data_IF_553100135239
#
_entry.id   IF_553100135239
#
_cell.length_a   1.000
_cell.length_b   1.000
_cell.length_c   1.000
_cell.angle_alpha   90.00
_cell.angle_beta   90.00
_cell.angle_gamma   90.00
#
_symmetry.space_group_name_H-M   'P 1'
#
loop_
_entity.id
_entity.type
_entity.pdbx_description
1 polymer ?
#
# COMPACT_ATOMS: atom_id res chain seq x y z
N UNK A 1 -12.62 34.05 44.86
CA UNK A 1 -11.20 34.43 45.57
C UNK A 1 -10.22 33.64 44.76
N UNK A 2 -9.57 33.87 44.90
CA UNK A 2 -8.18 33.65 43.96
C UNK A 2 -7.40 32.66 45.00
N UNK A 3 -6.60 31.74 44.28
CA UNK A 3 -5.41 30.92 45.04
C UNK A 3 -4.48 30.60 43.99
N UNK A 4 -3.38 31.13 44.03
CA UNK A 4 -2.12 30.60 43.27
C UNK A 4 -2.05 29.77 43.77
N UNK A 5 -1.23 28.51 42.71
CA UNK A 5 -0.11 27.62 43.32
C UNK A 5 0.98 27.57 42.48
N UNK A 6 2.45 28.62 42.30
CA UNK A 6 3.03 28.09 41.95
C UNK A 6 4.28 27.14 42.22
N UNK A 7 4.64 25.95 41.79
CA UNK A 7 6.29 25.16 42.16
C UNK A 7 6.86 24.76 40.99
N UNK A 8 7.76 25.39 40.81
CA UNK A 8 8.88 25.25 41.28
C UNK A 8 10.28 23.52 40.66
N UNK A 9 10.89 23.99 39.95
CA UNK A 9 11.92 22.75 39.95
C UNK A 9 12.87 23.53 38.84
N UNK A 10 14.24 24.11 38.83
CA UNK A 10 15.23 23.57 39.52
C UNK A 10 16.08 22.84 38.80
N UNK A 11 17.11 23.46 37.74
CA UNK A 11 18.66 22.83 37.87
C UNK A 11 19.86 22.93 36.58
N UNK A 12 20.18 24.48 36.88
CA UNK A 12 21.77 24.33 36.03
C UNK A 12 22.51 23.17 35.54
N UNK A 13 22.49 23.65 34.28
CA UNK A 13 23.91 23.32 34.13
C UNK A 13 25.35 22.28 32.95
N UNK A 14 25.91 22.09 31.95
CA UNK A 14 25.95 22.66 30.64
C UNK A 14 26.61 21.55 30.00
N UNK A 15 26.70 21.73 28.61
CA UNK A 15 27.71 21.12 27.76
C UNK A 15 27.07 20.24 26.62
N UNK A 16 27.22 20.54 25.40
CA UNK A 16 27.30 20.24 23.93
C UNK A 16 28.23 19.17 24.15
N UNK A 17 28.24 18.52 22.95
CA UNK A 17 27.57 18.18 21.83
C UNK A 17 27.08 16.69 21.26
N UNK A 18 26.19 16.13 20.29
CA UNK A 18 26.31 15.00 19.55
C UNK A 18 25.31 14.82 19.04
N UNK A 19 25.64 14.20 17.41
CA UNK A 19 24.46 14.16 16.45
C UNK A 19 23.63 12.95 16.69
N UNK A 20 22.58 13.04 15.85
CA UNK A 20 21.42 12.24 16.06
C UNK A 20 20.33 12.29 15.93
N UNK A 21 19.81 11.62 14.41
CA UNK A 21 18.28 11.09 14.30
C UNK A 21 17.42 11.68 15.56
N UNK A 22 16.63 12.09 14.50
CA UNK A 22 15.03 11.54 14.56
C UNK A 22 13.34 12.44 13.96
N UNK A 23 12.70 12.16 13.27
CA UNK A 23 11.19 12.61 13.28
C UNK A 23 10.86 13.64 13.67
N UNK A 24 10.89 13.83 11.95
CA UNK A 24 9.66 15.06 11.45
C UNK A 24 9.25 14.54 10.45
N UNK A 25 7.87 13.39 10.01
CA UNK A 25 6.98 12.61 9.16
C UNK A 25 6.28 13.63 9.45
N UNK A 26 6.26 15.06 8.59
CA UNK A 26 5.36 15.72 7.34
C UNK A 26 5.17 15.27 6.18
N UNK A 27 4.27 14.45 6.02
CA UNK A 27 4.00 13.99 4.37
C UNK A 27 2.28 14.54 4.06
N UNK A 28 2.45 15.85 3.70
CA UNK A 28 1.37 16.16 3.25
C UNK A 28 1.26 15.30 2.13
N UNK A 29 -0.19 14.97 1.88
CA UNK A 29 -0.40 13.76 0.43
C UNK A 29 -0.99 14.79 -0.06
N UNK A 30 -0.09 15.50 -0.89
CA UNK A 30 -1.17 16.35 -2.21
C UNK A 30 -2.04 15.72 -2.81
N UNK A 31 -3.40 16.17 -3.08
CA UNK A 31 -4.25 15.68 -4.51
C UNK A 31 -3.78 16.25 -5.56
N UNK A 32 -3.37 15.46 -6.47
CA UNK A 32 -3.25 16.01 -8.08
C UNK A 32 -3.42 14.79 -8.71
N UNK A 33 -4.25 15.27 -9.79
CA UNK A 33 -5.34 14.70 -11.10
C UNK A 33 -4.23 14.75 -12.40
N UNK A 34 -3.47 13.23 -12.20
CA UNK A 34 -2.49 13.43 -13.82
C UNK A 34 -2.00 11.38 -13.78
N UNK A 35 -2.40 11.15 -15.18
CA UNK A 35 -1.88 9.80 -15.39
C UNK A 35 -1.19 9.25 -14.45
N UNK A 36 -1.88 8.10 -13.59
CA UNK A 36 -1.23 7.17 -12.63
C UNK A 36 -0.21 6.32 -13.31
N UNK A 37 0.82 7.03 -13.53
CA UNK A 37 2.26 6.36 -14.00
C UNK A 37 2.49 5.55 -12.67
N UNK A 38 2.49 5.45 -11.24
CA UNK A 38 2.74 4.83 -10.43
C UNK A 38 1.41 4.29 -9.31
N UNK A 39 1.79 3.00 -8.40
CA UNK A 39 0.89 2.50 -7.32
C UNK A 39 0.55 3.71 -6.86
N UNK A 40 -0.49 4.37 -5.91
CA UNK A 40 -0.36 4.53 -4.52
C UNK A 40 0.37 3.40 -3.45
N UNK A 41 0.86 3.99 -2.64
CA UNK A 41 1.59 3.61 -1.36
C UNK A 41 0.50 2.84 -0.88
N UNK A 42 -0.72 3.16 -0.61
CA UNK A 42 -1.78 2.04 -0.35
C UNK A 42 -2.35 0.73 -1.15
N UNK A 43 -2.24 1.04 -2.41
CA UNK A 43 -2.57 0.35 -3.35
C UNK A 43 -1.45 -1.17 -3.24
N UNK A 44 -0.14 -0.62 -3.54
CA UNK A 44 1.45 -1.81 -2.77
C UNK A 44 0.92 -2.01 -1.92
N UNK A 45 0.47 -1.33 -1.03
CA UNK A 45 0.82 -2.47 0.61
C UNK A 45 -0.10 -3.40 0.08
N UNK A 46 -1.58 -3.10 -0.30
CA UNK A 46 -2.45 -4.49 -0.71
C UNK A 46 -2.40 -5.53 -1.72
N UNK A 47 -1.19 -4.66 -2.66
CA UNK A 47 -0.82 -5.71 -3.81
C UNK A 47 0.34 -6.65 -2.73
N UNK A 48 0.90 -6.23 -1.69
CA UNK A 48 2.14 -7.09 -1.21
C UNK A 48 1.05 -8.10 -0.37
N UNK A 49 0.08 -7.62 0.62
CA UNK A 49 -0.87 -8.37 1.28
C UNK A 49 -1.10 -9.49 0.36
N UNK A 50 -1.39 -9.15 -0.79
CA UNK A 50 -2.22 -10.26 -1.49
C UNK A 50 -1.27 -11.19 -1.93
N UNK A 51 -0.53 -10.73 -1.90
CA UNK A 51 0.89 -11.35 -3.19
C UNK A 51 1.63 -12.37 -1.78
N UNK A 52 1.54 -12.11 -0.76
CA UNK A 52 2.20 -12.44 0.77
C UNK A 52 1.00 -13.76 1.07
N UNK A 53 -0.56 -13.35 1.14
CA UNK A 53 -1.12 -14.46 1.21
C UNK A 53 -1.19 -15.83 0.16
N UNK A 54 -0.69 -15.61 -1.22
CA UNK A 54 -0.32 -16.62 -2.57
C UNK A 54 0.99 -16.94 -1.88
N UNK A 55 1.48 -17.06 -0.80
CA UNK A 55 2.86 -17.45 -0.58
C UNK A 55 4.25 -16.75 -1.36
N UNK A 56 3.50 -15.42 -2.14
CA UNK A 56 4.69 -14.70 -3.50
C UNK A 56 4.79 -13.45 -2.14
N UNK A 57 6.21 -13.60 -2.67
CA UNK A 57 7.34 -12.18 -2.47
C UNK A 57 7.32 -11.30 -3.65
N UNK A 58 6.38 -9.70 -3.39
CA UNK A 58 5.82 -8.69 -4.07
C UNK A 58 7.63 -8.52 -4.50
N UNK A 59 7.48 -8.60 -5.58
CA UNK A 59 8.70 -8.03 -6.70
C UNK A 59 8.21 -6.80 -7.37
N UNK A 60 8.90 -5.38 -6.81
CA UNK A 60 8.41 -4.00 -8.04
C UNK A 60 8.96 -4.12 -9.15
N UNK A 61 10.04 -4.96 -9.61
CA UNK A 61 10.59 -4.90 -11.01
C UNK A 61 9.07 -5.76 -12.13
N UNK A 62 8.07 -6.46 -11.07
CA UNK A 62 7.08 -7.50 -11.88
C UNK A 62 5.90 -6.61 -11.74
N UNK A 63 5.97 -5.20 -11.13
CA UNK A 63 4.28 -4.32 -11.27
C UNK A 63 5.21 -3.77 -12.90
N UNK A 64 3.97 -3.62 -13.64
CA UNK A 64 3.86 -3.09 -15.13
C UNK A 64 2.72 -2.22 -15.14
N UNK A 65 2.63 -0.50 -15.05
CA UNK A 65 0.80 -0.12 -15.31
C UNK A 65 0.79 -0.17 -16.73
N UNK A 66 -0.09 -0.96 -17.38
CA UNK A 66 -0.58 -0.43 -18.81
C UNK A 66 -1.85 0.38 -18.86
N UNK A 67 -2.11 1.43 -19.46
CA UNK A 67 -3.66 2.37 -19.62
C UNK A 67 -4.06 2.67 -17.94
N UNK A 68 -3.39 2.54 -17.32
CA UNK A 68 -3.80 2.93 -15.69
C UNK A 68 -4.00 1.82 -15.14
N UNK A 69 -3.95 0.62 -15.71
CA UNK A 69 -4.53 -0.72 -14.83
C UNK A 69 -2.70 -1.26 -14.56
N UNK A 70 -3.23 -1.82 -13.78
CA UNK A 70 -1.69 -2.25 -12.60
C UNK A 70 -1.95 -3.67 -12.98
N UNK A 71 -0.43 -4.33 -13.11
CA UNK A 71 -0.39 -5.73 -14.16
C UNK A 71 0.64 -6.21 -13.14
N UNK A 72 0.55 -7.21 -12.77
CA UNK A 72 1.44 -7.43 -12.12
C UNK A 72 2.31 -9.18 -12.53
N UNK A 73 2.98 -9.24 -12.64
CA UNK A 73 3.68 -10.60 -13.61
C UNK A 73 3.88 -11.61 -12.25
N UNK A 74 3.08 -12.60 -12.05
CA UNK A 74 3.38 -13.90 -11.55
C UNK A 74 4.13 -15.20 -12.49
N UNK A 75 5.66 -15.17 -11.76
CA UNK A 75 5.85 -16.31 -12.87
C UNK A 75 5.72 -16.54 -14.16
N UNK A 76 4.53 -17.39 -14.57
CA UNK A 76 3.58 -17.44 -15.53
C UNK A 76 2.66 -16.44 -15.61
N UNK A 77 2.23 -16.06 -14.78
CA UNK A 77 1.32 -15.61 -14.68
C UNK A 77 0.66 -14.23 -14.39
N UNK A 78 0.15 -13.37 -15.49
CA UNK A 78 -0.07 -11.86 -15.58
C UNK A 78 -1.07 -12.33 -14.20
N UNK A 79 -1.31 -10.84 -13.62
CA UNK A 79 -2.23 -10.59 -12.50
C UNK A 79 -2.68 -9.17 -12.90
N UNK A 80 -3.89 -9.01 -13.91
CA UNK A 80 -4.77 -7.67 -14.12
C UNK A 80 -4.98 -7.30 -13.56
N UNK A 81 -5.12 -6.42 -12.67
CA UNK A 81 -5.82 -5.54 -11.92
C UNK A 81 -7.43 -4.24 -12.38
N UNK A 82 -7.72 -4.76 -13.32
CA UNK A 82 -8.45 -4.28 -14.06
C UNK A 82 -10.27 -4.37 -13.36
N UNK A 83 -10.71 -5.53 -13.64
CA UNK A 83 -11.92 -6.06 -13.24
C UNK A 83 -12.10 -7.32 -12.95
N UNK A 84 -12.94 -7.88 -11.79
CA UNK A 84 -12.64 -9.52 -11.37
C UNK A 84 -13.87 -10.28 -12.41
N UNK A 85 -15.11 -9.38 -12.52
CA UNK A 85 -15.64 -9.85 -13.75
C UNK A 85 -15.43 -10.62 -15.08
N UNK A 86 -14.22 -9.88 -15.05
CA UNK A 86 -13.80 -10.57 -16.88
C UNK A 86 -12.88 -11.64 -16.20
N UNK A 87 -13.55 -12.89 -17.49
CA UNK A 87 -12.90 -14.05 -17.64
C UNK A 87 -11.50 -13.98 -17.81
N UNK A 88 -10.88 -14.87 -16.48
CA UNK A 88 -9.41 -15.57 -17.07
C UNK A 88 -9.01 -16.27 -17.62
N UNK A 89 -7.88 -15.96 -18.21
CA UNK A 89 -7.08 -17.38 -19.05
C UNK A 89 -6.31 -17.98 -18.35
N UNK A 90 -5.46 -18.97 -19.13
CA UNK A 90 -4.40 -19.95 -18.25
C UNK A 90 -3.58 -18.84 -18.15
N UNK A 91 -3.07 -17.71 -18.67
CA UNK A 91 -1.96 -16.89 -18.41
C UNK A 91 -2.55 -16.23 -18.08
N UNK A 92 -3.27 -15.30 -17.64
CA UNK A 92 -4.10 -14.00 -17.07
C UNK A 92 -5.26 -13.88 -16.10
N UNK A 93 -4.96 -13.33 -14.86
CA UNK A 93 -6.01 -13.16 -14.27
C UNK A 93 -6.64 -12.28 -13.93
N UNK A 94 -7.51 -11.67 -14.41
CA UNK A 94 -8.16 -10.21 -14.07
C UNK A 94 -8.98 -10.23 -12.29
N UNK A 95 -8.50 -9.04 -11.30
CA UNK A 95 -8.92 -9.01 -10.36
C UNK A 95 -9.24 -7.89 -10.20
N UNK A 96 -10.56 -7.23 -9.13
CA UNK A 96 -10.46 -5.79 -8.80
C UNK A 96 -9.67 -5.25 -9.02
N UNK A 97 -9.65 -3.82 -9.45
CA UNK A 97 -8.87 -3.06 -9.15
C UNK A 97 -8.21 -2.23 -7.70
N UNK A 98 -7.14 -2.15 -7.78
CA UNK A 98 -6.45 -2.06 -5.63
C UNK A 98 -7.42 -0.91 -5.37
N UNK A 99 -7.50 0.16 -6.21
CA UNK A 99 -8.14 1.14 -5.45
C UNK A 99 -9.88 1.08 -5.03
N UNK A 100 -10.44 0.08 -6.02
CA UNK A 100 -11.83 -0.39 -5.64
C UNK A 100 -11.92 -1.52 -4.36
N UNK A 101 -10.54 -2.18 -4.32
CA UNK A 101 -10.75 -2.97 -2.97
C UNK A 101 -9.99 -2.61 -2.11
N UNK A 102 -9.35 -1.35 -2.19
CA UNK A 102 -9.25 -0.54 -0.73
C UNK A 102 -10.57 0.60 -0.43
N UNK A 103 -11.29 0.61 -1.34
CA UNK A 103 -12.55 1.44 -0.97
C UNK A 103 -13.62 0.63 -0.48
N UNK A 104 -13.44 -0.81 -1.19
CA UNK A 104 -14.98 -1.77 -0.31
C UNK A 104 -14.04 -3.13 -0.25
N UNK A 105 -13.97 -3.43 1.04
CA UNK A 105 -13.71 -4.84 1.84
C UNK A 105 -13.67 -5.59 1.16
N UNK A 106 -15.14 -5.25 0.14
CA UNK A 106 -16.33 -6.79 0.02
C UNK A 106 -15.60 -6.81 -1.45
N UNK A 107 -14.64 -6.41 -2.08
CA UNK A 107 -14.61 -6.73 -3.62
C UNK A 107 -13.26 -7.67 -3.40
N UNK A 108 -12.42 -7.57 -2.33
CA UNK A 108 -11.63 -8.46 -1.82
C UNK A 108 -11.41 -9.83 -1.83
N UNK A 109 -12.96 -10.31 -1.21
CA UNK A 109 -13.45 -11.50 -1.61
C UNK A 109 -13.44 -12.18 -2.63
N UNK A 110 -14.16 -11.71 -3.61
CA UNK A 110 -13.61 -12.46 -5.57
C UNK A 110 -12.02 -11.90 -5.70
N UNK A 111 -11.51 -11.42 -5.59
CA UNK A 111 -10.10 -11.64 -6.00
C UNK A 111 -9.19 -12.47 -5.26
N UNK A 112 -9.24 -12.83 -3.98
CA UNK A 112 -8.62 -13.95 -3.19
C UNK A 112 -9.28 -15.00 -3.51
N UNK A 113 -10.76 -15.20 -3.99
CA UNK A 113 -11.34 -16.40 -4.38
C UNK A 113 -10.32 -16.64 -5.81
N UNK A 114 -10.32 -15.86 -6.75
CA UNK A 114 -9.38 -15.95 -8.19
C UNK A 114 -8.12 -16.74 -7.65
N UNK A 115 -7.34 -15.42 -6.80
CA UNK A 115 -6.09 -15.82 -6.25
C UNK A 115 -6.19 -17.64 -5.96
N UNK A 116 -7.21 -17.80 -5.30
CA UNK A 116 -7.02 -19.56 -4.01
C UNK A 116 -6.85 -20.55 -5.42
N UNK A 117 -7.82 -20.28 -6.47
CA UNK A 117 -7.95 -20.75 -7.77
C UNK A 117 -6.86 -21.19 -8.37
N UNK A 118 -5.98 -20.62 -8.57
CA UNK A 118 -4.35 -20.02 -8.86
C UNK A 118 -3.07 -21.54 -8.08
N UNK A 119 -3.55 -21.08 -7.25
CA UNK A 119 -2.41 -21.89 -6.18
C UNK A 119 -2.73 -23.92 -6.31
N UNK A 120 -3.64 -24.13 -6.97
CA UNK A 120 -3.99 -25.26 -6.98
C UNK A 120 -4.00 -26.35 -7.97
#
# INVERSE_FOLDING_TARGET
GILLLVRKQTNTDPAQPDKGSKIEASTVCSKNNTVKETLDKEELRLLVKILKAIGHTCEHQNISIKQGISHYQLHDTTLIFDDVSTADTQQTIHLSPLSRMLKDPNQKRPTWEKLKALKN
#
